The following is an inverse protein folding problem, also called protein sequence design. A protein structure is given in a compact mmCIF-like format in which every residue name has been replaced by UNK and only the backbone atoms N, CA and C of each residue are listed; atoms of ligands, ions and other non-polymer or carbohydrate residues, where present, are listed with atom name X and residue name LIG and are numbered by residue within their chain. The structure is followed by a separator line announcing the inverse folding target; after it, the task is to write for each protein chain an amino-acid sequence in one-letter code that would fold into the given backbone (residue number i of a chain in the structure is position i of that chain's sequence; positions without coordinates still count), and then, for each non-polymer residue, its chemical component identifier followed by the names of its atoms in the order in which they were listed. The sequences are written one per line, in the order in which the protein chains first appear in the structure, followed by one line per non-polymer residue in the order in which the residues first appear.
data_IF_002169907400
#
_entry.id   IF_002169907400
#
_cell.length_a   1.000
_cell.length_b   1.000
_cell.length_c   1.000
_cell.angle_alpha   90.00
_cell.angle_beta   90.00
_cell.angle_gamma   90.00
#
_symmetry.space_group_name_H-M   'P 1'
#
loop_
_entity.id
_entity.type
_entity.pdbx_description
1 polymer ?
#
# COMPACT_ATOMS: atom_id res chain seq x y z
N UNK A 1 19.91 18.05 -12.68
CA UNK A 1 19.06 19.00 -12.63
C UNK A 1 18.54 19.24 -11.58
N UNK A 2 17.70 20.09 -10.41
CA UNK A 2 17.14 19.64 -9.75
C UNK A 2 15.80 20.83 -9.92
N UNK A 3 14.15 19.56 -9.94
CA UNK A 3 13.00 19.47 -10.28
C UNK A 3 12.54 21.64 -9.97
N UNK A 4 11.73 21.26 -10.68
CA UNK A 4 11.18 22.46 -10.45
C UNK A 4 10.28 22.79 -9.03
N UNK A 5 10.62 23.62 -8.66
CA UNK A 5 9.76 23.84 -7.16
C UNK A 5 8.59 23.49 -6.69
N UNK A 6 7.87 23.71 -8.04
CA UNK A 6 6.24 23.46 -7.80
C UNK A 6 5.94 22.27 -8.46
N UNK A 7 6.80 21.03 -9.00
CA UNK A 7 6.58 20.02 -8.95
C UNK A 7 7.11 19.19 -7.64
N UNK A 8 7.90 19.68 -6.97
CA UNK A 8 7.98 19.44 -5.39
C UNK A 8 6.96 19.51 -4.68
N UNK A 9 6.59 20.62 -4.87
CA UNK A 9 5.49 20.93 -3.90
C UNK A 9 4.16 20.56 -3.97
N UNK A 10 3.83 19.84 -4.93
CA UNK A 10 2.81 19.12 -5.70
C UNK A 10 3.16 17.38 -5.61
N UNK A 11 4.61 17.32 -5.31
CA UNK A 11 4.49 15.74 -5.02
C UNK A 11 4.54 15.63 -3.62
N UNK A 12 5.19 16.70 -2.72
CA UNK A 12 5.16 16.73 -1.47
C UNK A 12 3.25 16.55 -0.83
N UNK A 13 2.19 17.36 -1.39
CA UNK A 13 0.75 17.28 -1.09
C UNK A 13 0.56 16.14 -1.29
N UNK A 14 0.80 15.52 -2.27
CA UNK A 14 0.15 13.97 -2.58
C UNK A 14 0.68 13.03 -2.18
N UNK A 15 2.36 13.10 -1.73
CA UNK A 15 2.75 12.36 -0.81
C UNK A 15 2.13 12.12 0.58
N UNK A 16 1.83 13.58 1.38
CA UNK A 16 1.27 13.30 2.68
C UNK A 16 -0.28 12.95 2.78
N UNK A 17 -0.62 13.19 1.50
CA UNK A 17 -2.12 12.66 1.30
C UNK A 17 -1.99 11.01 1.31
N UNK A 18 -1.58 10.55 0.20
CA UNK A 18 -0.97 9.27 -0.28
C UNK A 18 -0.86 8.75 1.69
N UNK A 19 0.39 9.03 2.34
CA UNK A 19 0.48 8.57 3.56
C UNK A 19 -0.62 8.29 4.69
N UNK A 20 -1.45 9.94 5.09
CA UNK A 20 -2.59 9.45 5.53
C UNK A 20 -3.59 8.48 5.18
N UNK A 21 -3.95 8.51 3.85
CA UNK A 21 -4.68 7.20 3.27
C UNK A 21 -4.28 6.17 3.57
N UNK A 22 -3.09 5.79 3.83
CA UNK A 22 -2.51 4.52 3.87
C UNK A 22 -2.01 3.94 5.45
N UNK A 23 -2.35 5.19 6.20
CA UNK A 23 -1.92 5.19 7.82
C UNK A 23 -3.82 4.99 8.23
N UNK A 24 -4.85 5.50 7.87
CA UNK A 24 -5.77 5.40 8.20
C UNK A 24 -6.42 4.16 7.43
N UNK A 25 -5.91 2.95 6.70
CA UNK A 25 -5.55 1.39 6.64
C UNK A 25 -4.81 1.11 7.74
N UNK A 26 -3.86 0.81 7.85
CA UNK A 26 -2.85 0.40 8.91
C UNK A 26 -3.20 0.21 10.24
N UNK A 27 -3.98 1.66 10.67
CA UNK A 27 -3.46 1.85 11.89
C UNK A 27 -5.36 1.83 12.31
N UNK A 28 -6.15 0.96 11.65
CA UNK A 28 -7.21 0.68 11.88
C UNK A 28 -7.53 -0.18 13.17
N UNK A 29 -8.56 -0.20 14.06
CA UNK A 29 -8.64 -1.59 15.30
C UNK A 29 -9.21 -2.55 14.31
N UNK A 30 -8.18 -3.44 14.53
CA UNK A 30 -8.67 -4.99 13.99
C UNK A 30 -7.76 -5.20 12.83
N UNK A 31 -6.85 -4.51 12.30
CA UNK A 31 -5.92 -4.33 10.84
C UNK A 31 -4.86 -5.31 11.04
N UNK A 32 -4.61 -5.92 11.97
CA UNK A 32 -3.53 -6.84 12.51
C UNK A 32 -3.91 -8.23 12.45
N UNK A 33 -5.58 -8.17 12.71
CA UNK A 33 -6.05 -9.86 12.71
C UNK A 33 -6.57 -10.03 11.41
N UNK A 34 -7.26 -9.02 10.78
CA UNK A 34 -7.12 -8.67 9.27
C UNK A 34 -6.34 -9.37 7.84
N UNK A 35 -4.90 -8.42 8.86
CA UNK A 35 -3.37 -8.80 8.00
C UNK A 35 -3.24 -10.34 8.33
N UNK A 36 -3.41 -10.60 9.59
CA UNK A 36 -3.19 -11.88 9.63
C UNK A 36 -3.89 -13.00 9.13
N UNK A 37 -5.26 -13.47 8.92
CA UNK A 37 -6.05 -14.25 8.77
C UNK A 37 -6.04 -14.02 7.13
N UNK A 38 -6.09 -12.83 6.52
CA UNK A 38 -6.32 -12.86 4.88
C UNK A 38 -4.70 -12.77 4.43
N UNK A 39 -3.32 -12.88 4.96
CA UNK A 39 -2.49 -13.33 4.23
C UNK A 39 -1.64 -14.79 5.21
N UNK A 40 -0.47 -15.29 4.69
CA UNK A 40 -0.31 -16.48 4.92
C UNK A 40 0.73 -15.83 5.45
N UNK A 41 0.90 -14.80 6.38
CA UNK A 41 2.19 -14.48 7.46
C UNK A 41 2.76 -14.90 8.36
N UNK A 42 1.54 -15.68 9.32
CA UNK A 42 1.64 -16.57 10.17
C UNK A 42 2.63 -18.12 9.49
N UNK A 43 2.06 -18.55 8.72
CA UNK A 43 2.62 -19.07 7.85
C UNK A 43 4.34 -19.23 7.65
N UNK A 44 4.50 -17.82 7.07
CA UNK A 44 5.71 -17.37 6.33
C UNK A 44 6.57 -17.26 8.02
N UNK A 45 6.10 -16.64 8.70
CA UNK A 45 6.83 -16.75 10.28
C UNK A 45 7.71 -18.09 10.91
N UNK A 46 6.93 -19.50 9.99
CA UNK A 46 6.98 -20.77 10.51
C UNK A 46 8.08 -21.47 9.65
N UNK A 47 8.17 -20.97 8.51
CA UNK A 47 8.60 -21.46 7.27
C UNK A 47 10.40 -21.42 7.00
N UNK A 48 10.87 -22.31 7.43
CA UNK A 48 12.44 -22.34 7.29
C UNK A 48 13.41 -21.89 5.90
N UNK A 49 12.52 -20.48 5.37
CA UNK A 49 12.60 -20.00 4.21
C UNK A 49 13.96 -18.64 3.92
N UNK A 50 13.87 -18.12 5.60
CA UNK A 50 14.08 -16.71 6.12
C UNK A 50 15.71 -17.29 7.15
N UNK A 51 16.39 -16.36 6.67
CA UNK A 51 17.86 -16.37 7.38
C UNK A 51 17.74 -15.67 8.97
N UNK A 52 16.57 -14.97 9.17
CA UNK A 52 16.14 -13.61 9.92
C UNK A 52 14.77 -13.77 10.45
N UNK A 53 14.41 -13.71 11.70
CA UNK A 53 13.42 -13.39 11.99
C UNK A 53 12.48 -12.61 11.56
N UNK A 54 11.17 -13.05 11.52
CA UNK A 54 10.02 -12.06 10.52
C UNK A 54 9.87 -11.19 11.46
N UNK A 55 9.63 -10.91 12.68
CA UNK A 55 9.47 -9.95 13.75
C UNK A 55 11.27 -9.20 15.00
N UNK A 56 10.79 -8.12 15.46
CA UNK A 56 12.24 -7.55 15.77
C UNK A 56 12.36 -8.36 17.27
N UNK A 57 10.97 -8.05 17.76
CA UNK A 57 10.46 -9.05 19.77
C UNK A 57 9.45 -9.80 19.53
N UNK A 58 9.21 -10.50 18.60
CA UNK A 58 7.66 -11.10 18.64
C UNK A 58 6.69 -10.37 18.80
N UNK A 59 6.25 -9.49 19.47
CA UNK A 59 4.83 -9.00 19.41
C UNK A 59 4.22 -8.88 18.41
N UNK A 60 3.27 -9.23 18.03
CA UNK A 60 1.80 -9.52 17.12
C UNK A 60 1.39 -7.60 17.05
N UNK A 61 2.21 -6.98 16.62
CA UNK A 61 2.21 -5.75 16.39
C UNK A 61 2.71 -5.40 14.62
N UNK A 62 2.43 -4.17 14.05
CA UNK A 62 3.15 -3.97 12.52
C UNK A 62 4.28 -3.29 12.89
N UNK A 63 4.33 -2.11 13.99
CA UNK A 63 5.83 -1.73 14.42
C UNK A 63 6.58 -2.72 14.77
N UNK A 64 6.39 -3.96 15.10
CA UNK A 64 7.59 -5.31 15.19
C UNK A 64 7.99 -6.03 14.07
N UNK A 65 6.93 -6.14 13.14
CA UNK A 65 6.86 -6.64 11.65
C UNK A 65 8.36 -5.86 10.74
N UNK A 66 8.93 -6.86 10.47
CA UNK A 66 9.99 -6.37 9.44
C UNK A 66 9.34 -6.13 7.84
N UNK A 67 9.94 -5.22 7.36
CA UNK A 67 9.78 -4.83 5.60
C UNK A 67 9.48 -6.06 5.02
N UNK A 68 10.35 -6.76 4.97
CA UNK A 68 10.54 -8.30 4.05
C UNK A 68 9.54 -8.89 4.01
N UNK A 69 8.85 -9.42 5.41
CA UNK A 69 7.61 -10.39 5.80
C UNK A 69 6.37 -9.81 5.52
N UNK A 70 6.21 -7.80 5.71
CA UNK A 70 5.37 -7.36 5.32
C UNK A 70 5.01 -7.27 3.62
N UNK A 71 5.95 -6.89 2.60
CA UNK A 71 5.62 -7.31 1.63
C UNK A 71 5.56 -8.65 1.40
N UNK A 72 6.15 -9.37 2.21
CA UNK A 72 5.76 -10.94 0.97
C UNK A 72 4.43 -11.42 1.59
N UNK A 73 4.18 -11.44 2.74
CA UNK A 73 2.64 -11.68 2.74
C UNK A 73 1.85 -10.84 1.71
N UNK A 74 1.48 -9.54 1.87
CA UNK A 74 0.63 -9.17 0.93
C UNK A 74 1.46 -9.63 -0.64
N UNK A 75 2.22 -9.85 -1.04
CA UNK A 75 2.26 -10.71 -2.32
C UNK A 75 2.17 -11.83 -2.48
N UNK A 76 1.94 -12.56 -1.57
CA UNK A 76 1.64 -13.84 -1.46
C UNK A 76 -0.35 -14.03 -1.91
N UNK A 77 -0.82 -12.74 -1.13
CA UNK A 77 -1.96 -12.68 -0.99
C UNK A 77 -2.93 -11.77 -2.06
N UNK A 78 -1.79 -11.65 -3.15
CA UNK A 78 -2.18 -10.51 -4.85
C UNK A 78 -3.07 -9.00 -4.49
N UNK A 79 -2.72 -8.91 -3.33
CA UNK A 79 -3.52 -7.53 -2.90
C UNK A 79 -2.56 -6.11 -2.97
N UNK A 80 -0.59 -6.90 -2.52
CA UNK A 80 -0.31 -5.94 -2.65
C UNK A 80 -0.33 -4.42 -2.05
N UNK A 81 -1.19 -4.50 -0.99
CA UNK A 81 -0.99 -2.70 -0.43
C UNK A 81 0.33 -2.27 -0.34
N UNK A 82 0.99 -2.74 0.45
CA UNK A 82 2.52 -1.65 0.47
C UNK A 82 3.07 -0.94 -0.94
N UNK A 83 2.53 -1.30 -2.20
CA UNK A 83 3.22 -0.61 -2.94
C UNK A 83 2.34 0.40 -3.97
N UNK A 84 0.97 0.44 -3.52
CA UNK A 84 0.22 0.95 -4.40
C UNK A 84 -0.85 1.58 -3.33
N UNK A 85 -1.12 1.29 -2.48
CA UNK A 85 -2.22 2.12 -1.14
C UNK A 85 -2.38 3.10 -1.09
N UNK A 86 -2.85 4.13 -0.94
CA UNK A 86 -2.79 5.85 -1.16
C UNK A 86 -2.66 6.44 -2.08
N UNK A 87 -1.86 5.85 -2.67
CA UNK A 87 -1.19 6.64 -4.50
C UNK A 87 -2.81 6.98 -5.40
N UNK A 88 -3.55 6.05 -5.71
CA UNK A 88 -4.71 6.09 -6.27
C UNK A 88 -5.65 7.51 -6.19
N UNK A 89 -5.74 7.49 -4.73
CA UNK A 89 -6.59 8.25 -3.51
C UNK A 89 -6.20 9.92 -3.98
N UNK A 90 -4.23 10.02 -3.95
CA UNK A 90 -3.87 11.33 -3.59
C UNK A 90 -3.90 11.72 -4.98
N UNK A 91 -3.74 11.34 -5.92
CA UNK A 91 -3.53 11.36 -7.73
C UNK A 91 -5.16 11.85 -7.98
N UNK A 92 -6.07 11.01 -7.91
CA UNK A 92 -8.18 10.82 -7.97
C UNK A 92 -7.78 12.68 -7.52
N UNK A 93 -7.65 12.81 -5.94
CA UNK A 93 -8.10 14.22 -5.51
C UNK A 93 -7.15 15.43 -6.33
N UNK A 94 -6.16 15.01 -6.55
CA UNK A 94 -5.57 16.27 -7.25
C UNK A 94 -6.00 17.06 -8.16
N UNK A 95 -6.33 15.49 -8.89
CA UNK A 95 -6.70 15.94 -10.36
C UNK A 95 -8.27 16.56 -10.75
N UNK A 96 -9.14 16.26 -9.47
CA UNK A 96 -10.51 16.66 -8.88
C UNK A 96 -11.02 18.25 -8.63
N UNK A 97 -9.36 18.45 -7.68
CA UNK A 97 -9.17 19.72 -7.25
C UNK A 97 -8.76 20.99 -8.31
N UNK A 98 -7.92 20.88 -8.85
CA UNK A 98 -7.28 21.76 -10.09
C UNK A 98 -6.87 21.36 -11.52
N UNK A 99 -7.77 21.37 -12.60
CA UNK A 99 -6.93 20.73 -13.59
C UNK A 99 -5.70 21.02 -14.23
N UNK A 100 -5.64 22.32 -13.37
CA UNK A 100 -3.56 22.78 -14.03
C UNK A 100 -2.86 21.41 -12.94
N UNK A 101 -3.55 21.49 -11.81
CA UNK A 101 -2.28 20.06 -10.99
C UNK A 101 -2.35 19.00 -11.71
N UNK A 102 -3.45 18.82 -12.28
CA UNK A 102 -3.61 17.26 -13.30
C UNK A 102 -2.56 17.39 -14.13
N UNK A 103 -2.76 18.87 -14.85
CA UNK A 103 -1.58 18.87 -16.70
C UNK A 103 0.03 18.69 -15.79
N UNK A 104 0.26 19.42 -14.43
CA UNK A 104 1.50 19.75 -13.85
C UNK A 104 1.45 18.04 -13.35
N UNK A 105 1.14 17.11 -13.06
CA UNK A 105 1.33 16.17 -12.69
C UNK A 105 1.69 15.05 -14.06
N UNK A 106 0.84 14.89 -14.93
CA UNK A 106 1.11 14.49 -16.36
C UNK A 106 2.55 14.90 -17.18
N UNK A 107 2.89 16.52 -16.68
CA UNK A 107 4.14 17.27 -16.92
C UNK A 107 5.45 16.55 -16.54
N UNK A 108 4.92 16.38 -14.63
CA UNK A 108 6.13 15.81 -13.90
C UNK A 108 6.45 13.72 -14.18
N UNK A 109 5.29 13.17 -14.72
CA UNK A 109 5.28 12.39 -15.44
C UNK A 109 6.35 11.68 -16.62
N UNK A 110 6.38 12.65 -17.74
CA UNK A 110 6.59 12.74 -18.88
C UNK A 110 8.35 13.28 -18.48
N UNK A 111 8.36 14.13 -17.48
CA UNK A 111 9.82 15.45 -17.85
C UNK A 111 10.66 14.71 -16.53
N UNK A 112 10.69 14.25 -15.33
CA UNK A 112 10.79 13.52 -14.20
C UNK A 112 11.18 12.18 -13.76
N UNK A 113 12.48 11.62 -14.29
CA UNK A 113 12.43 10.50 -14.15
C UNK A 113 11.82 9.95 -12.59
N UNK A 114 12.21 10.90 -11.63
CA UNK A 114 11.99 10.08 -10.28
C UNK A 114 10.73 10.34 -10.35
N UNK A 115 9.76 10.82 -10.84
CA UNK A 115 8.07 10.73 -10.38
C UNK A 115 7.80 9.68 -11.31
N UNK A 116 8.35 9.62 -12.78
CA UNK A 116 8.17 8.40 -13.44
C UNK A 116 7.97 6.94 -12.59
N UNK A 117 9.44 6.79 -12.67
CA UNK A 117 9.75 5.42 -11.83
C UNK A 117 8.64 5.12 -10.75
N UNK A 118 8.66 5.98 -9.76
CA UNK A 118 7.34 5.90 -9.11
C UNK A 118 6.17 5.29 -9.34
N UNK A 119 5.79 6.32 -10.22
CA UNK A 119 4.17 5.55 -11.04
C UNK A 119 4.78 4.24 -11.86
N UNK A 120 5.51 4.08 -12.29
CA UNK A 120 6.14 2.84 -13.29
C UNK A 120 6.09 1.99 -12.25
N UNK A 121 6.96 1.88 -10.62
CA UNK A 121 6.52 0.66 -9.67
C UNK A 121 5.41 0.43 -8.91
N UNK A 122 4.57 1.38 -9.13
CA UNK A 122 3.21 1.36 -8.69
C UNK A 122 2.02 0.30 -9.51
N UNK A 123 2.43 0.86 -10.87
CA UNK A 123 1.70 -0.24 -12.11
C UNK A 123 2.22 -0.95 -11.99
N UNK A 124 3.39 -1.91 -11.74
CA UNK A 124 4.14 -2.80 -12.10
C UNK A 124 3.44 -3.73 -10.76
N UNK A 125 3.36 -2.77 -9.86
CA UNK A 125 2.20 -3.73 -8.70
C UNK A 125 0.99 -3.69 -9.38
N UNK A 126 0.30 -3.30 -10.12
CA UNK A 126 -1.54 -3.26 -10.09
C UNK A 126 -1.07 -4.27 -11.25
N UNK A 127 -0.55 -4.49 -12.42
CA UNK A 127 -0.06 -5.12 -12.84
C UNK A 127 -0.03 -6.70 -12.63
N UNK A 128 0.95 -6.96 -11.02
CA UNK A 128 0.58 -8.36 -10.67
C UNK A 128 -0.37 -8.33 -9.75
N UNK A 129 -1.43 -7.36 -9.55
CA UNK A 129 -2.07 -7.61 -8.57
C UNK A 129 -3.55 -8.58 -9.25
N UNK A 130 -4.25 -9.01 -8.49
CA UNK A 130 -5.46 -9.67 -8.59
C UNK A 130 -6.80 -9.59 -7.45
N UNK A 131 -7.57 -8.77 -8.06
CA UNK A 131 -8.32 -8.68 -6.24
C UNK A 131 -9.41 -9.83 -6.52
N UNK A 132 -9.24 -10.65 -7.30
CA UNK A 132 -10.19 -11.96 -7.82
C UNK A 132 -9.48 -12.51 -6.40
N UNK A 133 -8.32 -13.24 -6.12
CA UNK A 133 -7.64 -13.61 -5.33
C UNK A 133 -7.85 -13.25 -4.43
N UNK A 134 -7.22 -11.47 -4.38
CA UNK A 134 -7.33 -10.82 -2.85
C UNK A 134 -9.18 -11.20 -2.20
N UNK A 135 -10.10 -11.25 -2.82
CA UNK A 135 -11.19 -11.34 -2.32
C UNK A 135 -11.21 -13.12 -1.35
N UNK A 136 -10.61 -14.02 -2.03
CA UNK A 136 -10.65 -15.08 -1.53
C UNK A 136 -9.58 -15.26 -0.52
N UNK A 137 -8.62 -14.70 -0.42
CA UNK A 137 -8.04 -14.47 0.77
C UNK A 137 -9.08 -13.77 2.17
N UNK A 138 -9.40 -12.35 1.57
CA UNK A 138 -10.60 -11.78 2.54
C UNK A 138 -12.29 -12.71 3.25
N UNK A 139 -12.37 -13.60 2.28
CA UNK A 139 -13.02 -14.32 3.08
C UNK A 139 -12.61 -15.36 4.06
N UNK A 140 -11.47 -15.40 4.27
CA UNK A 140 -10.55 -16.26 5.36
C UNK A 140 -10.96 -15.73 6.72
N UNK A 141 -11.31 -14.43 7.13
CA UNK A 141 -11.46 -13.53 8.36
C UNK A 141 -12.78 -13.66 8.47
N UNK A 142 -12.60 -14.29 9.93
CA UNK A 142 -13.78 -14.84 10.45
C UNK A 142 -14.87 -13.69 10.86
N UNK A 143 -15.78 -13.91 10.46
CA UNK A 143 -16.83 -12.37 10.22
C UNK A 143 -17.51 -12.02 11.98
N UNK A 144 -16.69 -12.14 12.88
CA UNK A 144 -17.27 -12.33 14.25
C UNK A 144 -16.34 -10.63 14.75
N UNK A 145 -16.04 -9.94 13.89
CA UNK A 145 -15.41 -8.26 14.42
C UNK A 145 -15.91 -7.76 12.91
N UNK A 146 -16.64 -7.72 11.88
CA UNK A 146 -16.29 -7.76 9.92
C UNK A 146 -17.37 -5.71 10.58
N UNK A 147 -17.90 -5.59 11.53
CA UNK A 147 -18.37 -4.37 11.23
C UNK A 147 -17.43 -3.19 11.37
N UNK A 148 -15.76 -3.56 10.79
CA UNK A 148 -15.16 -2.25 10.94
C UNK A 148 -13.79 -2.65 9.85
N UNK A 149 -14.08 -3.77 9.30
CA UNK A 149 -13.04 -4.16 8.21
C UNK A 149 -12.99 -3.14 6.94
N UNK A 150 -12.10 -2.57 5.71
CA UNK A 150 -12.76 -1.90 5.01
C UNK A 150 -13.48 -2.17 4.24
N UNK A 151 -14.82 -1.99 4.06
CA UNK A 151 -15.41 -2.41 3.10
C UNK A 151 -15.51 -2.58 1.73
N UNK A 152 -14.15 -2.07 0.77
CA UNK A 152 -14.29 -2.58 -0.52
C UNK A 152 -13.17 -1.76 -0.79
N UNK A 153 -12.60 -2.40 -1.54
CA UNK A 153 -10.71 -2.15 -2.12
C UNK A 153 -10.76 -1.55 -3.82
N UNK A 154 -12.60 -1.28 -3.85
CA UNK A 154 -13.03 0.09 -5.13
C UNK A 154 -12.15 1.13 -5.31
#
# INVERSE_FOLDING_TARGET
LDPDPAWTELCEQMSARSREVYRDLVDQPGFIDYFSQTTPIEDIENLPIASRPSRRRGERSLADLRAIPWVFAWTQSRCMIPAWYGLGTALTEIKYDDRRHWRTVCDMYRDWPFFQATIDNATLALAKADMVIAQRYSELCDDTDVDRGPQSFD
#
